data_IF_943697714922
#
_entry.id   IF_943697714922
#
_cell.length_a   1.000
_cell.length_b   1.000
_cell.length_c   1.000
_cell.angle_alpha   90.00
_cell.angle_beta   90.00
_cell.angle_gamma   90.00
#
_symmetry.space_group_name_H-M   'P 1'
#
loop_
_entity.id
_entity.type
_entity.pdbx_description
1 polymer ?
#
# COMPACT_ATOMS: atom_id res chain seq x y z
N UNK A 1 7.14 -3.49 -6.12
CA UNK A 1 7.85 -4.54 -5.55
C UNK A 1 7.50 -3.72 -4.09
N UNK A 2 6.79 -2.77 -3.98
CA UNK A 2 6.39 -2.17 -2.22
C UNK A 2 4.80 -2.35 -2.23
N UNK A 3 4.09 -1.91 -3.08
CA UNK A 3 2.53 -2.53 -3.10
C UNK A 3 2.73 -3.87 -2.49
N UNK A 4 3.34 -4.79 -3.23
CA UNK A 4 3.33 -6.41 -2.41
C UNK A 4 2.97 -6.63 -1.45
N UNK A 5 4.68 -6.33 -1.08
CA UNK A 5 5.17 -6.04 0.36
C UNK A 5 3.97 -5.13 1.23
N UNK A 6 3.23 -4.06 1.43
CA UNK A 6 2.36 -3.63 1.89
C UNK A 6 1.16 -4.55 1.97
N UNK A 7 0.50 -5.24 1.14
CA UNK A 7 -0.63 -5.67 0.74
C UNK A 7 -0.46 -7.33 2.05
N UNK A 8 0.99 -8.17 1.77
CA UNK A 8 1.50 -9.12 2.80
C UNK A 8 1.45 -8.46 3.91
N UNK A 9 2.00 -7.55 4.51
CA UNK A 9 1.67 -7.10 6.11
C UNK A 9 0.50 -6.45 6.58
N UNK A 10 -0.63 -5.93 5.73
CA UNK A 10 -1.67 -5.54 5.76
C UNK A 10 -2.32 -6.88 6.68
N UNK A 11 -2.20 -8.08 5.41
CA UNK A 11 -3.05 -9.47 5.92
C UNK A 11 -2.36 -9.81 7.14
N UNK A 12 -1.21 -9.87 7.10
CA UNK A 12 -0.43 -10.53 8.47
C UNK A 12 -1.16 -9.96 9.76
N UNK A 13 -0.87 -8.41 9.77
CA UNK A 13 -1.21 -8.04 10.75
C UNK A 13 -2.41 -7.62 10.85
N UNK A 14 -3.89 -7.87 9.81
CA UNK A 14 -5.37 -8.38 10.64
C UNK A 14 -5.50 -9.45 11.17
N UNK A 15 -4.63 -10.29 10.33
CA UNK A 15 -4.67 -11.83 11.48
C UNK A 15 -4.27 -11.64 12.51
N UNK A 16 -3.14 -11.29 12.76
CA UNK A 16 -2.25 -10.62 14.03
C UNK A 16 -3.48 -10.14 14.91
N UNK A 17 -4.39 -9.02 15.06
CA UNK A 17 -5.28 -8.13 15.15
C UNK A 17 -6.66 -9.20 16.04
N UNK A 18 -7.12 -10.17 14.82
CA UNK A 18 -7.99 -10.97 15.12
C UNK A 18 -7.65 -12.00 16.01
N UNK A 19 -6.34 -11.95 16.06
CA UNK A 19 -6.19 -13.05 17.58
C UNK A 19 -5.52 -12.22 18.61
N UNK A 20 -4.97 -11.69 18.76
CA UNK A 20 -4.73 -10.61 20.07
C UNK A 20 -5.72 -10.17 21.26
N UNK A 21 -5.57 -10.65 22.06
CA UNK A 21 -6.87 -10.28 23.30
C UNK A 21 -6.26 -8.83 23.98
N UNK A 22 -4.77 -9.11 24.29
CA UNK A 22 -4.04 -7.47 24.83
C UNK A 22 -4.22 -6.19 24.34
N UNK A 23 -5.13 -5.34 25.14
CA UNK A 23 -5.25 -4.19 24.47
C UNK A 23 -4.17 -3.20 24.17
N UNK A 24 -3.24 -3.22 24.62
CA UNK A 24 -2.17 -2.24 24.23
C UNK A 24 -1.28 -3.37 23.55
N UNK A 25 -1.14 -4.35 23.49
CA UNK A 25 -0.76 -5.21 21.85
C UNK A 25 -1.83 -4.91 20.89
N UNK A 26 -2.83 -4.92 21.19
CA UNK A 26 -4.05 -4.26 19.92
C UNK A 26 -3.69 -2.75 19.52
N UNK A 27 -3.50 -2.32 20.55
CA UNK A 27 -3.18 -1.02 19.83
C UNK A 27 -2.24 -0.25 18.80
N UNK A 28 -1.04 -1.06 19.27
CA UNK A 28 0.23 -0.86 18.53
C UNK A 28 0.27 -1.90 16.95
N UNK A 29 -0.78 -2.88 17.13
CA UNK A 29 -0.78 -3.50 15.76
C UNK A 29 -1.90 -2.74 14.84
N UNK A 30 -2.88 -1.99 15.32
CA UNK A 30 -4.13 -1.09 14.86
C UNK A 30 -2.82 0.32 14.03
N UNK A 31 -2.27 0.26 14.87
CA UNK A 31 -1.45 1.62 14.81
C UNK A 31 -0.29 1.27 13.52
N UNK A 32 0.79 -0.20 13.56
CA UNK A 32 1.75 -0.89 12.37
C UNK A 32 0.17 -0.59 11.08
N UNK A 33 -1.10 -1.07 11.48
CA UNK A 33 -1.35 -1.85 10.27
C UNK A 33 -1.87 -0.32 9.96
N UNK A 34 -2.58 0.89 10.24
CA UNK A 34 -2.55 2.25 9.45
C UNK A 34 -1.40 2.81 8.34
N UNK A 35 -0.07 2.67 9.38
CA UNK A 35 0.88 2.77 8.69
C UNK A 35 1.40 2.02 7.44
N UNK A 36 0.75 0.48 7.40
CA UNK A 36 1.28 0.20 6.11
C UNK A 36 -0.04 -0.01 5.12
N UNK A 37 -1.36 0.54 5.70
CA UNK A 37 -2.18 0.98 4.40
C UNK A 37 -2.29 2.35 3.37
N UNK A 38 -1.28 4.04 4.50
CA UNK A 38 -0.44 4.42 4.33
C UNK A 38 0.25 4.50 3.11
N UNK A 39 1.53 2.98 3.06
CA UNK A 39 2.40 3.02 2.09
C UNK A 39 1.68 2.75 0.92
N UNK A 40 0.77 1.49 0.95
CA UNK A 40 0.27 1.12 -0.11
C UNK A 40 -0.88 1.97 -0.81
N UNK A 41 -1.19 3.06 0.07
CA UNK A 41 -2.02 4.02 -0.94
C UNK A 41 -1.08 5.26 -1.89
N UNK A 42 0.56 5.47 -1.21
CA UNK A 42 1.17 5.91 -1.64
C UNK A 42 1.79 5.10 -3.19
N UNK A 43 1.60 3.90 -3.04
CA UNK A 43 2.87 3.34 -3.66
C UNK A 43 1.41 2.85 -5.25
N UNK A 44 0.42 2.47 -4.42
CA UNK A 44 -0.63 2.63 -5.61
C UNK A 44 -0.46 4.04 -6.46
N UNK A 45 -0.85 5.43 -5.78
CA UNK A 45 -0.76 6.13 -6.13
C UNK A 45 0.73 6.83 -7.54
N UNK A 46 1.82 6.15 -6.89
CA UNK A 46 3.02 6.23 -7.74
C UNK A 46 2.91 5.24 -8.91
N UNK A 47 2.38 3.87 -8.94
CA UNK A 47 1.76 3.19 -10.56
C UNK A 47 0.79 3.68 -11.20
N UNK A 48 0.03 4.55 -10.49
CA UNK A 48 -0.91 5.32 -11.49
C UNK A 48 -0.55 6.35 -12.25
N UNK A 49 0.84 7.91 -11.51
CA UNK A 49 0.99 8.45 -12.01
C UNK A 49 2.44 7.94 -13.10
N UNK A 50 3.41 7.15 -12.91
CA UNK A 50 3.96 6.26 -13.97
C UNK A 50 3.16 6.12 -15.17
N UNK A 51 2.19 5.11 -15.01
CA UNK A 51 1.51 4.57 -15.99
C UNK A 51 0.69 5.92 -16.64
N UNK A 52 0.06 7.00 -16.14
CA UNK A 52 0.07 8.14 -17.04
C UNK A 52 0.87 9.05 -17.90
N UNK A 53 2.10 9.06 -16.80
CA UNK A 53 3.70 9.42 -18.22
C UNK A 53 4.00 8.83 -19.10
N UNK A 54 3.68 7.49 -19.04
CA UNK A 54 3.85 6.70 -20.21
C UNK A 54 3.07 6.49 -21.43
N UNK A 55 1.59 6.97 -21.62
CA UNK A 55 0.94 7.13 -22.47
C UNK A 55 0.30 8.44 -23.00
N UNK A 56 1.15 9.43 -22.50
CA UNK A 56 1.11 10.85 -23.01
C UNK A 56 2.46 10.40 -24.15
N UNK A 57 3.89 9.66 -24.14
CA UNK A 57 4.71 10.05 -24.68
C UNK A 57 4.57 9.10 -26.54
N UNK A 58 3.57 8.81 -26.77
CA UNK A 58 3.29 7.97 -28.13
C UNK A 58 2.68 8.88 -29.05
N UNK A 59 2.17 10.04 -28.74
CA UNK A 59 1.01 10.47 -30.22
C UNK A 59 2.02 11.97 -29.81
N UNK A 60 3.15 12.29 -29.80
CA UNK A 60 3.69 13.58 -31.01
C UNK A 60 4.75 13.20 -31.60
N UNK A 61 4.20 12.10 -32.71
CA UNK A 61 5.36 12.04 -34.25
C UNK A 61 4.50 11.07 -34.95
N UNK A 62 3.45 12.42 -36.02
CA UNK A 62 3.26 12.23 -37.08
C UNK A 62 2.97 13.25 -37.48
N UNK A 63 3.46 14.67 -38.26
CA UNK A 63 2.98 15.13 -39.23
C UNK A 63 3.91 16.26 -39.75
#
# INVERSE_FOLDING_TARGET
MDRFVARANIAHFENLLARETDPERRWVIEDLLSRERQRLEIAEQLDTAEKSIATTKTDSSSA
#
